data_IF_800668614709
#
_entry.id   IF_800668614709
#
_cell.length_a   1.000
_cell.length_b   1.000
_cell.length_c   1.000
_cell.angle_alpha   90.00
_cell.angle_beta   90.00
_cell.angle_gamma   90.00
#
_symmetry.space_group_name_H-M   'P 1'
#
loop_
_entity.id
_entity.type
_entity.pdbx_description
1 polymer ?
#
# COMPACT_ATOMS: atom_id res chain seq x y z
N UNK A 1 36.01 -54.66 5.65
CA UNK A 1 35.24 -54.35 5.15
C UNK A 1 33.59 -53.92 5.56
N UNK A 2 33.83 -52.31 6.03
CA UNK A 2 32.85 -51.79 6.67
C UNK A 2 32.62 -50.44 5.69
N UNK A 3 31.57 -50.66 4.99
CA UNK A 3 30.96 -49.64 3.59
C UNK A 3 30.01 -48.87 4.71
N UNK A 4 30.97 -47.24 4.90
CA UNK A 4 30.66 -46.18 5.36
C UNK A 4 29.27 -45.57 4.24
N UNK A 5 28.41 -46.03 4.71
CA UNK A 5 27.33 -44.90 3.53
C UNK A 5 27.27 -43.79 4.09
N UNK A 6 28.15 -42.72 3.32
CA UNK A 6 27.67 -41.27 3.15
C UNK A 6 26.80 -41.20 3.22
N UNK A 7 26.18 -40.59 4.14
CA UNK A 7 24.37 -40.15 4.75
C UNK A 7 24.16 -38.85 3.77
N UNK A 8 23.52 -38.74 2.94
CA UNK A 8 23.40 -37.64 2.27
C UNK A 8 23.06 -36.55 2.46
N UNK A 9 23.40 -34.87 3.17
CA UNK A 9 23.24 -34.19 3.78
C UNK A 9 21.56 -33.71 3.42
N UNK A 10 20.64 -33.61 4.86
CA UNK A 10 19.15 -33.68 4.24
C UNK A 10 19.16 -32.40 3.47
N UNK A 11 17.83 -32.46 2.58
CA UNK A 11 17.37 -31.40 1.89
C UNK A 11 17.27 -30.62 2.46
N UNK A 12 17.97 -29.18 2.34
CA UNK A 12 17.66 -27.58 3.22
C UNK A 12 16.68 -27.61 2.56
N UNK A 13 15.47 -27.84 3.25
CA UNK A 13 13.90 -27.25 3.02
C UNK A 13 14.15 -25.84 3.01
N UNK A 14 13.45 -25.38 1.30
CA UNK A 14 12.67 -24.55 2.06
C UNK A 14 13.04 -22.85 2.56
N UNK A 15 14.41 -22.08 2.24
CA UNK A 15 15.06 -20.79 2.20
C UNK A 15 13.77 -19.77 2.31
N UNK A 16 12.06 -20.34 1.54
CA UNK A 16 11.69 -19.38 1.27
C UNK A 16 10.32 -19.41 1.81
N UNK A 17 10.20 -19.86 3.25
CA UNK A 17 9.02 -19.88 3.83
C UNK A 17 9.06 -18.62 4.35
N UNK A 18 8.83 -17.58 3.68
CA UNK A 18 9.09 -16.32 4.19
C UNK A 18 7.64 -16.25 5.67
N UNK A 19 8.28 -16.09 6.73
CA UNK A 19 7.83 -15.57 8.10
C UNK A 19 7.23 -13.84 8.08
N UNK A 20 5.38 -14.10 7.75
CA UNK A 20 5.47 -12.56 8.34
C UNK A 20 5.84 -12.06 9.42
N UNK A 21 6.42 -10.56 8.81
CA UNK A 21 7.88 -9.75 9.55
C UNK A 21 7.37 -8.51 10.21
N UNK A 22 6.20 -8.98 11.34
CA UNK A 22 5.46 -8.52 12.81
C UNK A 22 6.45 -7.20 12.90
N UNK A 23 7.49 -6.86 12.91
CA UNK A 23 7.85 -5.92 13.00
C UNK A 23 7.99 -4.50 11.80
N UNK A 24 7.63 -4.70 10.55
CA UNK A 24 7.27 -3.84 9.89
C UNK A 24 6.10 -3.86 9.77
N UNK A 25 4.94 -4.11 10.48
CA UNK A 25 3.81 -3.63 10.74
C UNK A 25 3.59 -2.48 11.73
N UNK A 26 4.41 -3.01 13.14
CA UNK A 26 4.82 -2.14 14.03
C UNK A 26 5.36 -1.20 13.85
N UNK A 27 6.80 -1.12 12.78
CA UNK A 27 7.24 0.27 12.27
C UNK A 27 5.74 1.12 11.58
N UNK A 28 4.84 0.60 10.66
CA UNK A 28 3.76 1.05 10.04
C UNK A 28 3.13 1.66 11.34
N UNK A 29 2.53 0.92 12.08
CA UNK A 29 1.67 1.69 13.11
C UNK A 29 2.43 2.99 13.66
N UNK A 30 3.91 2.51 14.19
CA UNK A 30 4.44 3.82 14.75
C UNK A 30 4.68 4.99 14.06
N UNK A 31 5.02 5.11 12.04
CA UNK A 31 4.59 5.79 11.62
C UNK A 31 3.04 6.64 11.59
N UNK A 32 2.20 5.75 11.87
CA UNK A 32 1.04 6.55 11.88
C UNK A 32 0.92 7.33 12.94
N UNK A 33 1.38 6.54 14.33
CA UNK A 33 1.01 7.50 15.57
C UNK A 33 2.05 8.79 15.41
N UNK A 34 2.96 8.60 14.70
CA UNK A 34 3.71 9.66 14.85
C UNK A 34 3.13 11.00 14.11
N UNK A 35 2.55 10.54 12.94
CA UNK A 35 1.47 11.55 11.98
C UNK A 35 0.55 12.18 12.99
N UNK A 36 -0.21 11.07 13.84
CA UNK A 36 -1.32 11.52 14.44
C UNK A 36 -0.92 12.68 15.86
N UNK A 37 0.41 12.17 16.29
CA UNK A 37 0.82 13.31 17.20
C UNK A 37 1.08 14.54 16.72
N UNK A 38 2.15 14.85 15.37
CA UNK A 38 1.90 15.69 15.07
C UNK A 38 0.73 16.59 14.65
N UNK A 39 -0.30 16.09 14.53
CA UNK A 39 -1.54 17.35 13.96
C UNK A 39 -2.27 17.22 15.75
N UNK A 40 -1.82 16.57 16.70
CA UNK A 40 -1.83 17.16 18.17
C UNK A 40 -1.20 18.16 18.55
N UNK A 41 0.11 18.67 17.99
CA UNK A 41 0.36 19.56 18.28
C UNK A 41 1.56 18.86 19.52
N UNK A 42 1.69 17.75 19.34
CA UNK A 42 2.87 16.98 20.50
C UNK A 42 3.97 16.85 20.09
N UNK A 43 4.40 16.41 18.81
CA UNK A 43 5.33 15.85 18.05
C UNK A 43 5.95 16.88 16.73
N UNK A 44 7.08 17.36 16.96
CA UNK A 44 7.10 18.23 15.82
C UNK A 44 8.00 16.97 14.84
N UNK A 45 7.78 17.43 13.42
CA UNK A 45 8.50 16.24 12.57
C UNK A 45 7.61 15.20 11.94
N UNK A 46 6.66 14.99 12.69
CA UNK A 46 5.75 13.45 12.71
C UNK A 46 5.16 13.67 11.48
N UNK A 47 5.49 14.33 10.28
CA UNK A 47 4.87 14.29 8.88
C UNK A 47 5.92 12.97 7.92
N UNK A 48 7.21 12.71 8.33
CA UNK A 48 8.12 11.90 7.78
C UNK A 48 7.43 10.68 8.29
N UNK A 49 6.67 10.14 9.13
CA UNK A 49 5.87 9.07 9.51
C UNK A 49 5.05 8.97 8.47
N UNK A 50 4.93 9.96 7.36
CA UNK A 50 3.94 9.50 6.09
C UNK A 50 4.84 8.53 4.91
N UNK A 51 6.06 8.98 4.93
CA UNK A 51 7.34 8.65 3.84
C UNK A 51 7.74 7.61 4.49
N UNK A 52 7.81 7.64 5.69
CA UNK A 52 8.20 5.85 6.39
C UNK A 52 6.58 4.87 5.70
N UNK A 53 5.73 5.25 6.18
CA UNK A 53 4.72 4.15 5.96
C UNK A 53 4.73 4.07 4.69
N UNK A 54 4.81 4.67 3.16
CA UNK A 54 5.05 4.81 2.00
C UNK A 54 6.05 3.91 1.73
N UNK A 55 7.41 4.08 2.16
CA UNK A 55 8.51 3.09 1.63
C UNK A 55 8.13 1.86 2.49
N UNK A 56 7.93 1.36 3.43
CA UNK A 56 7.27 0.09 3.53
C UNK A 56 5.92 -0.30 3.54
N UNK A 57 5.40 0.04 2.89
CA UNK A 57 4.32 -0.17 2.27
C UNK A 57 4.44 -0.57 0.48
N UNK A 58 5.45 0.08 -0.30
CA UNK A 58 6.04 -0.38 -1.60
C UNK A 58 7.02 -1.45 -1.36
N UNK A 59 7.74 -1.78 -0.34
CA UNK A 59 9.07 -3.06 0.51
C UNK A 59 8.39 -4.21 0.24
N UNK A 60 6.92 -4.15 1.40
CA UNK A 60 5.99 -5.13 1.36
C UNK A 60 5.39 -5.93 0.36
N UNK A 61 4.57 -4.83 -0.41
CA UNK A 61 4.28 -5.39 -1.61
C UNK A 61 4.84 -6.00 -3.23
N UNK A 62 5.92 -5.04 -2.93
CA UNK A 62 7.27 -5.44 -3.91
C UNK A 62 7.54 -7.01 -3.59
N UNK A 63 7.62 -7.17 -1.45
CA UNK A 63 8.04 -8.48 -1.86
C UNK A 63 7.35 -9.42 -1.59
N UNK A 64 6.19 -9.31 -1.37
CA UNK A 64 5.26 -10.03 -1.40
C UNK A 64 4.49 -10.73 -3.39
N UNK A 65 4.70 -9.73 -3.76
CA UNK A 65 4.60 -10.12 -5.36
C UNK A 65 5.72 -11.06 -6.24
N UNK A 66 7.22 -10.45 -5.77
CA UNK A 66 8.22 -11.62 -6.15
C UNK A 66 8.20 -12.95 -5.48
N UNK A 67 7.47 -12.91 -3.62
CA UNK A 67 7.52 -14.16 -3.32
C UNK A 67 6.49 -14.96 -4.32
N UNK A 68 5.42 -14.13 -4.83
CA UNK A 68 4.07 -15.06 -5.38
C UNK A 68 4.79 -15.44 -6.60
N UNK A 69 5.78 -14.31 -7.54
CA UNK A 69 5.77 -14.65 -8.37
C UNK A 69 6.97 -15.86 -8.70
N UNK A 70 7.90 -15.89 -7.49
CA UNK A 70 8.76 -16.98 -7.51
C UNK A 70 7.94 -18.38 -6.87
N UNK A 71 6.61 -18.44 -6.15
CA UNK A 71 6.18 -19.69 -6.38
C UNK A 71 5.07 -20.39 -7.38
N UNK A 72 4.41 -19.67 -7.93
CA UNK A 72 3.63 -19.68 -9.08
C UNK A 72 4.03 -19.52 -10.28
N UNK A 73 5.05 -18.67 -10.46
CA UNK A 73 5.66 -18.38 -11.94
C UNK A 73 5.12 -16.56 -12.71
N UNK A 74 3.80 -16.73 -11.63
CA UNK A 74 3.06 -15.45 -12.40
C UNK A 74 1.93 -15.25 -11.05
N UNK A 75 1.75 -13.36 -11.04
CA UNK A 75 1.38 -12.80 -10.12
C UNK A 75 -0.57 -12.73 -10.94
N UNK A 76 -0.86 -13.47 -9.63
CA UNK A 76 -2.45 -13.25 -9.54
C UNK A 76 -3.44 -12.39 -9.03
N UNK A 77 -3.21 -11.15 -10.09
CA UNK A 77 -4.09 -9.91 -10.46
C UNK A 77 -5.37 -9.49 -9.49
N UNK A 78 -6.53 -10.37 -9.60
CA UNK A 78 -7.50 -10.55 -9.29
C UNK A 78 -7.76 -11.19 -7.64
N UNK A 79 -6.95 -12.33 -7.38
CA UNK A 79 -6.61 -12.71 -6.26
C UNK A 79 -5.52 -11.71 -5.26
N UNK A 80 -4.96 -10.71 -5.53
CA UNK A 80 -4.19 -9.70 -4.50
C UNK A 80 -5.19 -8.95 -4.66
N UNK A 81 -5.56 -8.12 -5.21
CA UNK A 81 -6.44 -6.69 -5.37
C UNK A 81 -8.37 -7.60 -4.00
N UNK A 82 -8.19 -8.51 -4.54
CA UNK A 82 -9.75 -9.65 -3.40
C UNK A 82 -9.22 -9.00 -2.55
N UNK A 83 -7.96 -9.29 -2.05
CA UNK A 83 -7.50 -9.64 -0.36
C UNK A 83 -7.30 -7.79 -0.23
N UNK A 84 -6.67 -7.12 -0.91
CA UNK A 84 -6.99 -5.73 -0.40
C UNK A 84 -8.12 -5.18 -0.42
N UNK A 85 -9.04 -4.69 -1.03
CA UNK A 85 -10.24 -4.85 -0.75
C UNK A 85 -10.96 -5.40 0.25
N UNK A 86 -11.31 -6.46 0.32
CA UNK A 86 -11.35 -6.97 1.63
C UNK A 86 -10.85 -6.40 3.50
N UNK A 87 -9.35 -6.16 3.12
CA UNK A 87 -8.65 -5.52 4.19
C UNK A 87 -9.06 -3.99 4.16
N UNK A 88 -9.37 -3.46 3.14
CA UNK A 88 -9.41 -1.82 3.58
C UNK A 88 -10.92 -1.24 3.47
N UNK A 89 -11.65 -1.81 2.14
CA UNK A 89 -13.30 -1.48 2.05
C UNK A 89 -14.29 -1.46 3.38
N UNK A 90 -13.55 -2.42 4.46
CA UNK A 90 -15.13 -2.43 5.44
C UNK A 90 -14.15 -0.87 6.53
N UNK A 91 -13.22 -0.86 6.65
CA UNK A 91 -12.91 0.09 7.48
C UNK A 91 -13.36 1.83 6.52
N UNK A 92 -12.94 1.33 5.15
CA UNK A 92 -13.55 2.88 4.20
C UNK A 92 -14.65 3.41 4.51
N UNK A 93 -15.71 2.13 4.59
CA UNK A 93 -16.89 2.45 4.78
C UNK A 93 -18.11 2.82 6.03
N UNK A 94 -16.77 2.25 7.06
CA UNK A 94 -17.47 2.19 8.29
C UNK A 94 -17.12 3.94 8.60
N UNK A 95 -15.68 4.36 8.39
CA UNK A 95 -15.44 5.96 8.46
C UNK A 95 -16.41 6.37 7.65
N UNK A 96 -17.06 6.28 6.30
CA UNK A 96 -17.25 7.19 5.67
C UNK A 96 -19.19 7.01 6.06
N UNK A 97 -19.58 6.09 7.00
CA UNK A 97 -21.04 6.43 7.63
C UNK A 97 -20.52 7.23 8.35
N UNK A 98 -19.34 7.25 9.83
CA UNK A 98 -19.29 8.22 10.27
C UNK A 98 -19.36 9.18 10.00
N UNK A 99 -18.53 9.87 8.91
CA UNK A 99 -18.62 10.83 8.62
C UNK A 99 -19.62 11.74 7.96
N UNK A 100 -20.89 10.76 7.52
CA UNK A 100 -22.40 10.81 7.23
C UNK A 100 -23.07 11.22 8.70
N UNK A 101 -23.04 10.73 9.43
CA UNK A 101 -23.10 10.97 10.53
C UNK A 101 -23.17 11.93 11.23
N UNK A 102 -21.32 12.81 11.15
CA UNK A 102 -20.97 13.67 11.26
C UNK A 102 -21.52 15.55 10.53
N UNK A 103 -21.57 14.71 9.77
CA UNK A 103 -22.34 15.91 8.57
C UNK A 103 -23.35 15.74 8.74
N UNK A 104 -25.02 15.17 9.39
CA UNK A 104 -26.26 15.08 9.77
C UNK A 104 -26.63 16.19 11.01
N UNK A 105 -25.32 15.25 11.78
CA UNK A 105 -25.99 16.02 12.93
C UNK A 105 -24.66 16.95 13.98
N UNK A 106 -23.77 17.22 13.26
CA UNK A 106 -22.78 17.79 13.63
C UNK A 106 -22.26 19.30 13.04
N UNK A 107 -22.06 18.86 11.86
CA UNK A 107 -21.79 20.04 11.10
C UNK A 107 -22.22 21.17 10.57
N UNK A 108 -21.43 22.16 10.24
CA UNK A 108 -22.43 23.52 9.66
C UNK A 108 -22.49 23.39 8.64
N UNK A 109 -23.83 24.07 8.48
CA UNK A 109 -23.94 24.20 6.40
C UNK A 109 -23.20 24.73 5.92
N UNK A 110 -21.97 25.38 5.79
CA UNK A 110 -21.24 26.03 5.26
C UNK A 110 -19.79 24.94 4.97
N UNK A 111 -19.64 23.90 5.59
CA UNK A 111 -18.97 22.97 5.75
C UNK A 111 -19.83 21.86 4.39
N UNK A 112 -20.82 21.49 4.76
CA UNK A 112 -21.30 20.31 3.84
C UNK A 112 -21.28 20.13 2.56
N UNK A 113 -20.75 21.27 1.58
CA UNK A 113 -20.51 21.21 0.07
C UNK A 113 -19.30 20.59 0.13
N UNK A 114 -18.28 21.18 0.95
CA UNK A 114 -17.13 20.83 1.10
C UNK A 114 -16.62 19.36 1.11
N UNK A 115 -17.53 18.38 2.26
CA UNK A 115 -17.59 17.40 3.34
C UNK A 115 -18.11 16.53 1.68
N UNK A 116 -19.30 16.81 0.71
CA UNK A 116 -19.54 16.29 -0.22
C UNK A 116 -18.88 15.80 -1.26
N UNK A 117 -17.99 16.72 -1.57
CA UNK A 117 -16.94 17.11 -2.81
C UNK A 117 -15.77 15.75 -1.71
N UNK A 118 -15.03 16.04 -0.92
CA UNK A 118 -14.04 14.82 -0.47
C UNK A 118 -15.18 13.73 -0.41
N UNK A 119 -16.27 13.72 -0.09
CA UNK A 119 -16.87 12.27 0.48
C UNK A 119 -16.70 11.63 -0.99
N UNK A 120 -17.25 12.41 -1.95
CA UNK A 120 -17.01 12.02 -3.59
C UNK A 120 -15.67 11.33 -3.81
N UNK A 121 -14.69 11.86 -3.80
CA UNK A 121 -13.37 12.02 -3.82
C UNK A 121 -13.13 10.61 -2.99
N UNK A 122 -12.89 10.53 -2.05
CA UNK A 122 -12.47 9.12 -0.85
C UNK A 122 -13.07 7.94 -1.24
N UNK A 123 -14.35 7.92 -2.25
CA UNK A 123 -14.97 6.81 -2.32
C UNK A 123 -14.08 6.48 -3.67
N UNK A 124 -13.96 7.59 -4.84
CA UNK A 124 -13.40 6.89 -5.71
C UNK A 124 -11.51 6.99 -5.44
N UNK A 125 -10.86 6.96 -4.26
CA UNK A 125 -9.98 6.78 -4.10
C UNK A 125 -9.06 7.98 -4.92
N UNK A 126 -9.48 9.37 -5.30
CA UNK A 126 -9.15 10.21 -5.88
C UNK A 126 -8.82 11.48 -4.63
N UNK A 127 -9.07 11.25 -3.78
CA UNK A 127 -8.50 12.29 -2.70
C UNK A 127 -7.63 13.50 -3.05
N UNK A 128 -6.58 12.87 -3.74
CA UNK A 128 -5.12 13.73 -3.45
C UNK A 128 -5.48 14.79 -4.93
N UNK A 129 -5.74 14.20 -6.04
CA UNK A 129 -6.97 14.96 -6.97
C UNK A 129 -7.34 16.04 -6.95
N UNK A 130 -8.25 15.39 -5.97
CA UNK A 130 -9.52 16.61 -5.32
C UNK A 130 -9.22 17.62 -4.99
N UNK A 131 -7.66 17.36 -3.97
CA UNK A 131 -7.20 18.49 -3.16
C UNK A 131 -6.24 19.55 -3.77
N UNK A 132 -5.81 18.84 -5.24
CA UNK A 132 -4.83 19.17 -5.99
C UNK A 132 -5.64 19.95 -7.10
N UNK A 133 -6.58 19.55 -7.23
CA UNK A 133 -7.65 20.51 -8.17
C UNK A 133 -8.69 22.00 -7.40
N UNK A 134 -8.22 21.86 -6.25
CA UNK A 134 -9.11 22.75 -4.77
C UNK A 134 -8.12 23.45 -4.63
N UNK A 135 -7.18 23.36 -4.92
CA UNK A 135 -5.64 24.06 -4.98
C UNK A 135 -5.43 24.38 -3.17
N UNK A 136 -4.99 23.01 -3.06
CA UNK A 136 -4.77 22.83 -1.11
C UNK A 136 -3.04 22.55 -1.30
N UNK A 137 -2.52 23.91 -0.82
CA UNK A 137 -1.05 23.72 -0.99
C UNK A 137 -1.01 22.53 0.46
N UNK A 138 -0.21 21.61 0.15
CA UNK A 138 0.29 20.65 0.86
C UNK A 138 0.28 20.98 2.84
N UNK A 139 0.67 22.15 2.91
CA UNK A 139 0.93 22.62 4.38
C UNK A 139 -0.62 23.04 5.08
N UNK A 140 -1.60 23.24 3.73
CA UNK A 140 -2.83 23.77 4.30
C UNK A 140 -3.76 22.59 5.07
N UNK A 141 -3.31 20.77 4.46
CA UNK A 141 -3.84 20.00 4.89
C UNK A 141 -3.89 19.92 6.21
N UNK A 142 -2.81 20.90 7.09
CA UNK A 142 -2.38 20.56 8.56
C UNK A 142 -3.57 21.75 9.40
N UNK A 143 -3.87 22.57 8.92
CA UNK A 143 -4.44 23.72 9.20
C UNK A 143 -5.98 24.15 9.90
N UNK A 144 -6.69 23.52 8.86
CA UNK A 144 -8.63 23.22 8.98
C UNK A 144 -8.66 22.51 7.90
N UNK A 145 -8.54 21.26 8.32
CA UNK A 145 -9.32 20.46 6.75
C UNK A 145 -11.06 19.76 7.49
N UNK A 146 -11.05 19.48 5.98
CA UNK A 146 -12.36 18.33 6.83
C UNK A 146 -11.94 17.14 6.69
N UNK A 147 -12.84 16.42 7.64
CA UNK A 147 -12.49 15.25 8.28
C UNK A 147 -12.18 13.99 7.42
N UNK A 148 -12.50 14.39 6.08
CA UNK A 148 -11.67 13.45 4.97
C UNK A 148 -10.32 13.96 4.54
N UNK A 149 -9.78 14.87 4.52
CA UNK A 149 -8.92 15.53 3.52
C UNK A 149 -7.59 14.21 4.07
N UNK A 150 -7.24 13.84 5.60
CA UNK A 150 -6.41 12.30 5.23
C UNK A 150 -6.38 11.48 4.56
N UNK A 151 -7.56 11.11 3.96
CA UNK A 151 -7.88 10.27 2.89
C UNK A 151 -7.09 10.30 1.61
N UNK A 152 -6.21 11.75 1.23
CA UNK A 152 -5.22 11.63 0.16
C UNK A 152 -4.41 10.32 0.40
N UNK A 153 -3.73 10.44 1.72
CA UNK A 153 -2.85 9.61 1.61
C UNK A 153 -3.23 8.13 0.97
N UNK A 154 -4.18 7.79 1.48
CA UNK A 154 -4.97 6.60 1.44
C UNK A 154 -5.31 5.97 -0.61
N UNK A 155 -5.59 7.50 -1.02
CA UNK A 155 -5.94 7.24 -2.22
C UNK A 155 -4.84 7.15 -3.25
N UNK A 156 -3.43 7.07 -2.36
CA UNK A 156 -2.46 7.58 -3.31
C UNK A 156 -1.89 5.75 -2.79
N UNK A 157 -2.18 5.38 -1.57
CA UNK A 157 -1.66 4.05 -1.27
C UNK A 157 -2.66 2.99 -2.64
N UNK A 158 -3.60 3.28 -2.45
CA UNK A 158 -4.42 2.23 -3.53
C UNK A 158 -4.01 2.43 -5.14
N UNK A 159 -3.81 3.65 -5.29
CA UNK A 159 -3.52 3.70 -6.44
C UNK A 159 -2.14 3.19 -7.05
N UNK A 160 -0.85 3.32 -6.13
CA UNK A 160 0.09 2.57 -5.90
C UNK A 160 -0.31 0.82 -5.96
N UNK A 161 -1.19 0.51 -5.23
CA UNK A 161 -1.35 -0.98 -5.15
C UNK A 161 -2.48 -1.63 -6.62
N UNK A 162 -2.52 -0.47 -7.31
CA UNK A 162 -3.56 -0.90 -8.42
C UNK A 162 -2.49 -0.82 -9.87
N UNK A 163 -1.54 -0.18 -9.47
CA UNK A 163 -0.47 0.32 -10.70
C UNK A 163 0.49 -0.82 -10.62
N UNK A 164 1.50 -1.31 -9.47
CA UNK A 164 2.78 -1.16 -9.31
C UNK A 164 2.32 -2.86 -9.61
N UNK A 165 1.61 -3.70 -9.55
CA UNK A 165 1.26 -5.17 -9.82
C UNK A 165 1.44 -4.86 -11.19
N UNK A 166 0.90 -4.23 -11.99
CA UNK A 166 0.98 -4.10 -13.44
C UNK A 166 2.45 -3.94 -13.83
N UNK A 167 3.03 -2.72 -13.24
CA UNK A 167 4.44 -2.94 -13.54
C UNK A 167 5.69 -3.45 -13.17
N UNK A 168 4.96 -4.60 -12.08
CA UNK A 168 5.96 -5.42 -11.93
C UNK A 168 6.12 -6.56 -13.11
N UNK A 169 4.36 -7.13 -13.83
CA UNK A 169 4.57 -8.04 -14.26
C UNK A 169 4.75 -7.70 -15.93
N UNK A 170 5.14 -6.43 -16.07
CA UNK A 170 5.70 -5.49 -17.18
C UNK A 170 6.98 -5.72 -17.62
N UNK A 171 8.11 -5.56 -16.27
CA UNK A 171 9.08 -6.33 -16.15
C UNK A 171 9.72 -7.35 -16.60
N UNK A 172 8.70 -8.34 -15.59
CA UNK A 172 9.01 -9.58 -15.75
C UNK A 172 8.54 -10.17 -17.10
N UNK A 173 7.69 -9.84 -17.98
CA UNK A 173 7.76 -10.01 -19.26
C UNK A 173 8.50 -9.66 -20.18
N UNK A 174 9.57 -8.21 -19.67
CA UNK A 174 10.48 -7.76 -20.57
C UNK A 174 11.81 -8.38 -20.26
N UNK A 175 12.00 -9.21 -18.87
CA UNK A 175 13.03 -9.75 -18.64
C UNK A 175 13.14 -11.33 -19.36
N UNK A 176 12.17 -12.00 -18.79
CA UNK A 176 11.66 -12.81 -19.50
C UNK A 176 12.25 -13.13 -20.82
N UNK A 177 11.69 -11.99 -21.75
CA UNK A 177 11.75 -11.96 -23.32
C UNK A 177 13.57 -11.85 -23.58
N UNK A 178 13.89 -11.10 -22.92
CA UNK A 178 15.58 -10.63 -22.50
C UNK A 178 16.57 -12.23 -22.72
N UNK A 179 16.21 -12.56 -21.82
CA UNK A 179 16.70 -14.01 -21.25
C UNK A 179 16.63 -15.31 -22.55
N UNK A 180 15.44 -15.49 -22.99
CA UNK A 180 15.21 -16.21 -23.93
C UNK A 180 16.15 -15.64 -25.21
N UNK A 181 16.20 -14.38 -25.99
CA UNK A 181 16.90 -13.86 -27.01
C UNK A 181 18.52 -13.73 -26.54
N UNK A 182 19.32 -13.70 -25.69
CA UNK A 182 20.45 -14.35 -25.35
C UNK A 182 20.52 -15.37 -25.37
N UNK A 183 19.56 -17.12 -24.78
CA UNK A 183 19.61 -18.15 -24.88
C UNK A 183 19.97 -18.61 -26.35
N UNK A 184 19.29 -18.19 -27.11
CA UNK A 184 19.14 -18.22 -28.71
C UNK A 184 19.96 -17.48 -29.34
N UNK A 185 20.88 -16.68 -28.83
CA UNK A 185 21.82 -16.10 -29.56
C UNK A 185 23.39 -17.30 -29.26
N UNK A 186 23.51 -17.61 -28.17
CA UNK A 186 24.49 -18.76 -27.77
C UNK A 186 24.16 -19.82 -28.08
N UNK A 187 23.32 -19.99 -28.80
CA UNK A 187 23.57 -21.73 -29.42
C UNK A 187 23.58 -21.43 -30.62
N UNK A 188 23.62 -20.81 -31.52
CA UNK A 188 24.20 -20.79 -33.09
C UNK A 188 25.72 -20.20 -32.87
#
# INVERSE_FOLDING_TARGET
MTSSVVEAPPAEGSLVERRHITALDGARGAAVIAVLLFHGGVLKGGYLGVDLFFVLSGYLITSLLLAETARSGAIGLGGFWARRARRLLPALFLMLVAVCAYAVFIAKPTELNQIRGDFLATLGYVANWHLVLAHYDYWRLFTSPSPLNHTWSLAIEEQFYVVWPLVALGVGFIVRRGRTAISWARAM
#
